data_IF_990093190644
#
_entry.id   IF_990093190644
#
_cell.length_a   1.000
_cell.length_b   1.000
_cell.length_c   1.000
_cell.angle_alpha   90.00
_cell.angle_beta   90.00
_cell.angle_gamma   90.00
#
_symmetry.space_group_name_H-M   'P 1'
#
loop_
_entity.id
_entity.type
_entity.pdbx_description
1 polymer ?
#
# COMPACT_ATOMS: atom_id res chain seq x y z
N UNK A 1 17.13 -3.87 -9.25
CA UNK A 1 16.55 -2.45 -9.28
C UNK A 1 15.82 -2.18 -10.54
N UNK A 2 15.14 -3.69 -11.08
CA UNK A 2 14.59 -3.06 -12.57
C UNK A 2 13.31 -3.20 -12.25
N UNK A 3 12.22 -3.65 -11.02
CA UNK A 3 10.85 -3.71 -11.14
C UNK A 3 10.39 -2.52 -11.24
N UNK A 4 10.58 -1.06 -10.70
CA UNK A 4 10.50 0.29 -10.51
C UNK A 4 10.44 0.94 -11.51
N UNK A 5 10.93 0.09 -13.00
CA UNK A 5 10.79 1.15 -13.94
C UNK A 5 9.72 0.79 -15.34
N UNK A 6 9.49 -0.70 -14.80
CA UNK A 6 8.13 -1.22 -15.95
C UNK A 6 6.72 -0.81 -15.79
N UNK A 7 6.76 -0.42 -14.30
CA UNK A 7 5.19 0.28 -14.06
C UNK A 7 5.46 1.55 -14.46
N UNK A 8 5.98 2.61 -14.74
CA UNK A 8 6.32 3.84 -15.35
C UNK A 8 6.27 3.92 -16.64
N UNK A 9 6.39 2.69 -17.65
CA UNK A 9 5.65 3.25 -18.89
C UNK A 9 4.15 2.33 -19.67
N UNK A 10 3.54 1.89 -18.42
CA UNK A 10 2.15 1.05 -19.17
C UNK A 10 1.09 2.54 -19.23
N UNK A 11 1.43 3.96 -19.02
CA UNK A 11 0.85 5.33 -18.80
C UNK A 11 0.41 5.63 -19.85
N UNK A 12 0.55 4.99 -21.37
CA UNK A 12 0.38 5.21 -22.78
C UNK A 12 -0.72 4.31 -23.90
N UNK A 13 -1.35 3.55 -23.06
CA UNK A 13 -2.32 3.02 -24.52
C UNK A 13 -3.58 3.15 -23.79
N UNK A 14 -4.60 3.16 -23.43
CA UNK A 14 -6.18 3.55 -23.05
C UNK A 14 -6.92 2.41 -23.41
N UNK A 15 -6.35 1.91 -24.45
CA UNK A 15 -7.31 0.86 -25.05
C UNK A 15 -7.70 -0.69 -24.70
N UNK A 16 -7.03 -1.34 -23.74
CA UNK A 16 -6.67 -2.48 -23.84
C UNK A 16 -7.77 -3.09 -21.82
N UNK A 17 -8.05 -2.05 -20.77
CA UNK A 17 -8.11 -2.26 -19.64
C UNK A 17 -9.53 -2.62 -19.55
N UNK A 18 -10.52 -2.79 -20.47
CA UNK A 18 -12.14 -3.00 -20.34
C UNK A 18 -12.81 -4.21 -20.84
N UNK A 19 -12.43 -5.27 -20.93
CA UNK A 19 -12.88 -6.02 -21.41
C UNK A 19 -13.06 -7.58 -20.13
N UNK A 20 -13.12 -7.46 -18.79
CA UNK A 20 -13.45 -8.31 -17.61
C UNK A 20 -14.66 -7.61 -17.18
N UNK A 21 -16.13 -8.42 -17.91
CA UNK A 21 -17.52 -8.22 -17.23
C UNK A 21 -18.21 -6.90 -18.07
N UNK A 22 -18.01 -7.03 -19.33
CA UNK A 22 -18.66 -6.10 -20.76
C UNK A 22 -20.27 -7.25 -21.19
N UNK A 23 -21.02 -7.55 -20.27
CA UNK A 23 -22.80 -7.55 -21.08
C UNK A 23 -23.11 -6.41 -20.61
N UNK A 24 -22.60 -5.35 -20.59
CA UNK A 24 -23.33 -4.25 -20.73
C UNK A 24 -22.90 -2.96 -21.65
N UNK A 25 -21.87 -3.37 -22.50
CA UNK A 25 -21.26 -3.02 -23.97
C UNK A 25 -22.21 -2.91 -24.86
N UNK A 26 -22.51 -4.44 -24.94
CA UNK A 26 -23.39 -5.44 -25.96
C UNK A 26 -24.93 -4.55 -25.97
N UNK A 27 -25.64 -4.44 -25.10
CA UNK A 27 -26.73 -3.48 -24.84
C UNK A 27 -26.93 -2.29 -24.90
N UNK A 28 -25.94 -1.36 -24.49
CA UNK A 28 -25.65 0.08 -24.89
C UNK A 28 -25.45 0.12 -26.33
N UNK A 29 -24.86 -0.40 -27.52
CA UNK A 29 -24.70 -0.32 -28.42
C UNK A 29 -26.01 -0.28 -29.46
N UNK A 30 -26.74 -0.66 -29.15
CA UNK A 30 -28.30 -0.93 -29.42
C UNK A 30 -29.27 0.40 -29.15
N UNK A 31 -28.58 1.59 -28.26
CA UNK A 31 -29.72 2.71 -27.51
C UNK A 31 -29.26 3.72 -27.80
N UNK A 32 -28.16 3.85 -27.84
CA UNK A 32 -26.78 5.08 -28.60
C UNK A 32 -26.63 4.98 -29.85
N UNK A 33 -27.44 5.56 -30.39
CA UNK A 33 -27.26 6.08 -31.93
C UNK A 33 -26.37 6.78 -32.67
N UNK A 34 -25.26 7.35 -31.71
CA UNK A 34 -24.50 8.47 -31.89
C UNK A 34 -23.41 7.85 -30.82
N UNK A 35 -22.07 7.71 -31.62
CA UNK A 35 -20.89 7.12 -31.18
C UNK A 35 -19.76 8.69 -30.42
N UNK A 36 -20.60 9.85 -31.01
CA UNK A 36 -20.11 11.49 -30.35
C UNK A 36 -20.98 11.21 -29.08
N UNK A 37 -21.59 10.44 -28.45
CA UNK A 37 -22.31 10.93 -27.20
C UNK A 37 -21.44 9.97 -26.01
N UNK A 38 -20.41 9.29 -26.41
CA UNK A 38 -19.66 7.97 -25.73
C UNK A 38 -18.62 9.31 -25.59
N UNK A 39 -17.88 9.53 -26.53
CA UNK A 39 -16.83 10.50 -26.22
C UNK A 39 -16.82 12.09 -25.50
N UNK A 40 -18.21 12.21 -25.12
CA UNK A 40 -18.91 13.68 -24.28
C UNK A 40 -18.94 12.31 -22.96
N UNK A 41 -18.97 11.40 -22.62
CA UNK A 41 -19.23 10.32 -21.14
C UNK A 41 -17.93 9.96 -20.65
N UNK A 42 -16.53 10.08 -21.91
CA UNK A 42 -15.74 10.10 -21.18
C UNK A 42 -14.50 11.24 -20.51
N UNK A 43 -15.52 12.89 -21.47
CA UNK A 43 -14.96 14.27 -21.28
C UNK A 43 -15.13 14.20 -20.00
N UNK A 44 -16.82 14.59 -19.70
CA UNK A 44 -17.37 14.83 -18.86
C UNK A 44 -17.19 14.16 -17.47
N UNK A 45 -16.49 13.12 -17.20
CA UNK A 45 -16.22 12.02 -15.87
C UNK A 45 -15.05 13.29 -14.88
N UNK A 46 -14.35 13.65 -16.28
CA UNK A 46 -12.99 14.40 -15.68
C UNK A 46 -12.81 16.13 -14.76
N UNK A 47 -13.57 16.63 -15.04
CA UNK A 47 -13.20 18.10 -15.24
C UNK A 47 -14.54 18.76 -14.31
N UNK A 48 -14.00 18.80 -12.77
CA UNK A 48 -14.58 20.12 -12.48
C UNK A 48 -15.93 19.65 -11.41
N UNK A 49 -16.95 18.59 -11.58
CA UNK A 49 -17.93 18.11 -11.24
C UNK A 49 -18.24 18.31 -9.58
N UNK A 50 -18.29 18.95 -9.06
CA UNK A 50 -18.53 18.17 -7.27
C UNK A 50 -18.87 16.51 -7.81
N UNK A 51 -18.28 15.62 -6.34
CA UNK A 51 -18.28 14.30 -6.16
C UNK A 51 -20.05 13.93 -6.14
N UNK A 52 -21.02 14.63 -5.19
CA UNK A 52 -22.20 14.76 -5.27
C UNK A 52 -23.36 14.63 -6.54
N UNK A 53 -22.31 15.42 -7.59
CA UNK A 53 -23.47 15.61 -8.79
C UNK A 53 -22.68 14.56 -9.95
N UNK A 54 -21.49 14.07 -9.47
CA UNK A 54 -21.43 13.16 -10.67
C UNK A 54 -21.93 11.75 -10.05
N UNK A 55 -21.96 11.30 -8.50
CA UNK A 55 -23.18 10.20 -8.08
C UNK A 55 -24.21 10.46 -8.27
N UNK A 56 -25.02 11.54 -8.38
CA UNK A 56 -26.22 11.69 -8.79
C UNK A 56 -27.07 11.04 -10.63
N UNK A 57 -25.50 11.74 -11.41
CA UNK A 57 -25.99 11.17 -12.61
C UNK A 57 -25.68 9.87 -12.50
N UNK A 58 -24.41 9.22 -12.21
CA UNK A 58 -24.82 7.75 -12.19
C UNK A 58 -25.68 7.24 -11.65
N UNK A 59 -26.51 7.47 -10.57
CA UNK A 59 -27.50 6.43 -9.81
C UNK A 59 -28.47 6.85 -10.80
N UNK A 60 -29.01 8.29 -11.64
CA UNK A 60 -30.16 8.19 -12.21
C UNK A 60 -30.28 7.82 -13.53
N UNK A 61 -28.76 7.55 -14.10
CA UNK A 61 -28.37 6.76 -15.50
C UNK A 61 -28.67 5.11 -15.07
N UNK A 62 -28.57 4.67 -13.93
CA UNK A 62 -28.44 3.04 -13.60
C UNK A 62 -30.26 2.53 -13.62
N UNK A 63 -30.71 4.04 -12.91
CA UNK A 63 -32.25 3.69 -12.79
C UNK A 63 -33.06 3.29 -13.80
N UNK A 64 -32.73 4.74 -14.92
CA UNK A 64 -33.66 4.89 -16.26
C UNK A 64 -32.77 3.49 -17.19
N UNK A 65 -31.78 3.12 -17.19
CA UNK A 65 -31.32 1.48 -17.75
C UNK A 65 -32.34 0.32 -17.17
N UNK A 66 -33.08 0.89 -15.69
CA UNK A 66 -33.45 -0.31 -15.11
C UNK A 66 -35.14 -0.14 -15.21
N UNK A 67 -35.89 0.56 -16.43
CA UNK A 67 -36.30 1.26 -16.05
C UNK A 67 -37.16 2.31 -15.10
N UNK A 68 -36.85 2.03 -14.32
CA UNK A 68 -37.62 2.66 -12.84
C UNK A 68 -37.67 4.23 -12.89
N UNK A 69 -37.14 4.88 -14.16
CA UNK A 69 -37.18 5.96 -14.19
C UNK A 69 -35.96 7.17 -13.37
N UNK A 70 -36.57 8.93 -13.71
CA UNK A 70 -35.77 9.79 -12.94
C UNK A 70 -36.03 10.28 -11.65
N UNK A 71 -35.32 9.97 -10.70
CA UNK A 71 -35.77 10.45 -9.21
C UNK A 71 -35.69 11.87 -8.76
N UNK A 72 -36.87 12.15 -8.85
CA UNK A 72 -36.68 13.94 -8.81
C UNK A 72 -36.56 13.70 -7.04
N UNK A 73 -35.33 14.34 -6.82
CA UNK A 73 -34.63 14.39 -5.56
C UNK A 73 -34.88 16.03 -5.28
N UNK A 74 -36.14 16.41 -4.06
CA UNK A 74 -36.13 18.04 -3.74
C UNK A 74 -34.96 17.95 -3.38
N UNK A 75 -34.65 19.76 -3.26
CA UNK A 75 -33.85 20.30 -3.22
C UNK A 75 -33.84 20.42 -1.45
N UNK A 76 -31.91 20.18 -0.79
CA UNK A 76 -32.36 19.77 0.36
C UNK A 76 -32.90 20.37 1.87
N UNK A 77 -33.37 21.32 1.51
CA UNK A 77 -34.55 22.50 2.05
C UNK A 77 -35.43 22.11 2.60
N UNK A 78 -36.61 21.04 1.74
CA UNK A 78 -37.91 20.74 1.98
C UNK A 78 -38.11 19.50 2.68
N UNK A 79 -36.64 18.70 2.88
CA UNK A 79 -36.87 17.09 3.64
C UNK A 79 -37.02 17.97 5.24
N UNK A 80 -36.25 18.97 5.53
CA UNK A 80 -36.09 19.27 6.71
C UNK A 80 -37.31 19.89 7.87
N UNK A 81 -38.33 19.87 7.23
CA UNK A 81 -39.45 20.88 7.40
C UNK A 81 -40.58 19.65 7.62
N UNK A 82 -41.08 18.61 7.19
CA UNK A 82 -42.24 17.79 7.25
C UNK A 82 -42.75 16.36 7.76
N UNK A 83 -41.54 15.65 8.73
CA UNK A 83 -42.11 14.43 9.08
C UNK A 83 -41.46 14.74 10.59
N UNK A 84 -41.90 15.41 11.80
CA UNK A 84 -41.86 15.13 12.87
C UNK A 84 -41.72 13.96 13.04
N UNK A 85 -40.49 12.80 13.05
CA UNK A 85 -40.17 11.54 13.18
C UNK A 85 -41.21 10.97 14.49
N UNK A 86 -41.82 9.74 14.92
CA UNK A 86 -42.79 9.35 15.79
C UNK A 86 -41.79 9.15 16.63
N UNK A 87 -42.15 9.24 17.93
CA UNK A 87 -41.22 9.08 19.14
C UNK A 87 -40.15 7.93 18.70
N UNK A 88 -41.11 6.83 18.74
CA UNK A 88 -40.33 5.38 18.42
C UNK A 88 -39.50 5.56 17.22
N UNK A 89 -39.85 6.33 16.04
CA UNK A 89 -38.98 6.44 14.48
C UNK A 89 -37.37 6.75 15.39
N UNK A 90 -37.89 8.23 16.28
CA UNK A 90 -36.56 8.92 16.69
C UNK A 90 -35.48 7.86 17.73
N UNK A 91 -36.51 7.58 18.24
CA UNK A 91 -35.59 6.04 19.16
C UNK A 91 -34.89 5.24 18.67
N UNK A 92 -35.38 4.32 17.67
CA UNK A 92 -34.79 3.90 16.41
C UNK A 92 -33.39 4.67 15.66
N UNK A 93 -33.46 5.56 15.77
CA UNK A 93 -32.65 6.53 14.82
C UNK A 93 -31.57 6.85 16.00
N UNK A 94 -31.70 7.03 17.40
CA UNK A 94 -31.05 7.23 18.59
C UNK A 94 -30.17 6.20 18.94
N UNK A 95 -30.75 4.84 18.59
CA UNK A 95 -30.05 3.79 18.70
C UNK A 95 -29.10 2.68 17.72
N UNK A 96 -29.55 3.40 16.10
CA UNK A 96 -28.73 3.49 15.13
C UNK A 96 -27.56 4.33 15.15
N UNK A 97 -27.55 5.56 15.15
CA UNK A 97 -26.91 6.45 15.72
C UNK A 97 -25.46 6.26 16.80
N UNK A 98 -25.87 5.61 18.02
CA UNK A 98 -25.21 5.14 19.02
C UNK A 98 -24.53 4.19 18.72
N UNK A 99 -25.32 2.65 17.56
CA UNK A 99 -24.19 1.54 17.63
C UNK A 99 -23.48 2.17 16.59
N UNK A 100 -23.63 3.17 15.58
CA UNK A 100 -22.97 3.38 14.21
C UNK A 100 -21.43 4.66 15.64
N UNK A 101 -21.68 5.34 16.38
CA UNK A 101 -20.95 5.67 16.69
C UNK A 101 -19.55 4.93 17.62
N UNK A 102 -20.05 4.11 18.18
CA UNK A 102 -19.86 2.37 18.76
C UNK A 102 -18.73 1.80 17.34
N UNK A 103 -19.37 1.11 16.66
CA UNK A 103 -18.45 1.00 15.57
C UNK A 103 -17.07 1.79 14.81
N UNK A 104 -17.61 3.15 14.57
CA UNK A 104 -16.57 4.11 14.38
C UNK A 104 -15.13 3.88 15.69
N UNK A 105 -15.46 3.87 16.53
CA UNK A 105 -14.38 4.14 17.98
C UNK A 105 -13.90 2.38 17.89
N UNK A 106 -14.34 1.95 17.43
CA UNK A 106 -13.84 0.29 17.38
C UNK A 106 -13.54 0.36 16.28
N UNK A 107 -13.82 0.85 14.91
CA UNK A 107 -12.73 0.66 13.95
C UNK A 107 -11.11 1.71 14.31
N UNK A 108 -11.92 2.91 15.07
CA UNK A 108 -10.45 3.82 14.94
C UNK A 108 -9.65 3.37 15.78
N UNK A 109 -10.23 2.38 16.94
CA UNK A 109 -9.14 1.93 18.14
C UNK A 109 -8.46 0.81 17.43
N UNK A 110 -9.45 -0.53 16.60
CA UNK A 110 -8.34 -1.75 15.86
C UNK A 110 -7.18 -1.16 15.10
N UNK A 111 -7.45 0.02 14.25
CA UNK A 111 -6.29 0.80 13.01
C UNK A 111 -5.25 1.22 14.38
N UNK A 112 -5.52 2.21 15.52
CA UNK A 112 -4.29 2.34 16.17
C UNK A 112 -4.08 1.49 16.97
N UNK A 113 -4.55 0.03 17.47
CA UNK A 113 -4.01 -0.99 17.90
C UNK A 113 -2.92 -1.79 16.99
N UNK A 114 -3.33 -2.02 15.84
CA UNK A 114 -2.54 -2.12 14.24
C UNK A 114 -1.54 -1.98 14.32
N UNK A 115 -1.25 -0.10 14.04
CA UNK A 115 -0.16 0.53 14.15
C UNK A 115 1.14 0.55 15.41
N UNK A 116 0.44 0.16 16.67
CA UNK A 116 0.91 0.55 17.69
C UNK A 116 1.96 -1.02 17.47
N UNK A 117 0.96 -2.05 17.24
CA UNK A 117 1.85 -3.36 17.12
C UNK A 117 2.81 -3.17 16.10
N UNK A 118 2.85 -2.62 15.18
CA UNK A 118 3.75 -2.52 13.93
C UNK A 118 4.91 -1.83 14.15
N UNK A 119 4.43 -0.55 15.38
CA UNK A 119 5.44 -0.05 16.29
C UNK A 119 6.39 -0.48 16.94
N UNK A 120 6.21 -1.20 17.27
CA UNK A 120 6.41 -2.05 18.79
C UNK A 120 7.05 -3.50 18.09
N UNK A 121 7.12 -4.17 17.39
CA UNK A 121 7.71 -5.05 16.28
C UNK A 121 8.95 -4.24 15.53
N UNK A 122 8.45 -3.24 14.94
CA UNK A 122 9.33 -2.69 14.02
C UNK A 122 10.97 -2.36 15.40
N UNK A 123 10.40 -1.95 16.29
CA UNK A 123 11.17 -1.19 17.61
C UNK A 123 12.12 -2.10 17.85
N UNK A 124 11.30 -3.51 18.16
CA UNK A 124 12.34 -4.54 18.76
C UNK A 124 13.26 -5.42 17.79
N UNK A 125 12.98 -4.94 16.41
CA UNK A 125 13.67 -5.29 15.16
C UNK A 125 14.81 -4.85 15.46
N UNK A 126 14.52 -3.77 15.31
CA UNK A 126 15.23 -2.41 15.60
C UNK A 126 16.96 -2.64 16.32
N UNK A 127 16.61 -2.91 17.52
CA UNK A 127 17.18 -3.26 18.78
C UNK A 127 17.68 -4.28 18.95
N UNK A 128 17.51 -5.48 18.22
CA UNK A 128 18.25 -6.88 17.97
C UNK A 128 18.94 -6.84 16.63
N UNK A 129 18.81 -5.74 15.68
CA UNK A 129 19.90 -5.30 14.78
C UNK A 129 20.89 -4.58 15.58
N UNK A 130 20.77 -3.30 16.74
CA UNK A 130 22.13 -3.12 16.85
C UNK A 130 22.61 -3.83 17.57
N UNK A 131 22.02 -4.79 18.53
CA UNK A 131 22.54 -5.86 19.31
C UNK A 131 23.86 -6.48 18.39
N UNK A 132 22.91 -7.16 17.69
CA UNK A 132 23.76 -7.89 16.83
C UNK A 132 25.19 -7.27 16.06
N UNK A 133 24.83 -6.05 15.42
CA UNK A 133 25.88 -5.12 14.80
C UNK A 133 27.07 -4.86 16.03
N UNK A 134 26.37 -4.63 17.39
CA UNK A 134 27.14 -4.41 18.31
C UNK A 134 28.26 -5.36 18.60
N UNK A 135 27.89 -6.86 19.00
CA UNK A 135 28.31 -7.67 18.68
C UNK A 135 29.65 -8.63 17.49
N UNK A 136 28.91 -8.16 16.74
CA UNK A 136 29.58 -8.56 15.14
C UNK A 136 31.26 -7.37 14.99
N UNK A 137 30.70 -5.98 15.66
CA UNK A 137 32.06 -4.92 15.90
C UNK A 137 32.73 -5.90 16.85
N UNK A 138 32.10 -6.18 18.25
CA UNK A 138 33.37 -6.50 19.05
C UNK A 138 34.23 -8.22 19.19
N UNK A 139 33.42 -9.00 17.99
CA UNK A 139 34.36 -9.83 17.68
C UNK A 139 35.17 -9.45 16.86
N UNK A 140 34.82 -8.59 15.51
CA UNK A 140 35.74 -7.95 15.52
C UNK A 140 37.31 -7.80 15.61
N UNK A 141 36.57 -6.95 16.49
CA UNK A 141 38.12 -6.05 17.07
C UNK A 141 38.61 -7.16 17.91
N UNK A 142 38.40 -7.91 18.60
CA UNK A 142 38.90 -9.57 19.63
C UNK A 142 39.74 -9.81 18.41
N UNK A 143 39.20 -10.57 17.06
CA UNK A 143 39.87 -11.20 15.79
C UNK A 143 40.75 -10.21 15.48
N UNK A 144 40.99 -8.88 15.57
CA UNK A 144 42.23 -7.66 14.74
C UNK A 144 43.06 -7.73 16.25
N UNK A 145 42.87 -7.74 17.77
CA UNK A 145 43.85 -7.71 18.96
C UNK A 145 44.28 -9.24 18.71
N UNK A 146 43.83 -10.53 18.91
CA UNK A 146 44.50 -11.97 18.44
C UNK A 146 45.24 -12.07 17.35
N UNK A 147 44.47 -10.93 15.83
CA UNK A 147 45.82 -11.21 14.48
C UNK A 147 47.17 -9.93 15.53
N UNK A 148 46.73 -9.07 16.01
CA UNK A 148 47.80 -8.21 15.90
C UNK A 148 49.40 -8.89 16.74
N UNK A 149 48.48 -9.95 17.99
CA UNK A 149 49.84 -10.39 18.89
C UNK A 149 50.45 -11.47 18.19
N UNK A 150 49.29 -12.46 17.19
CA UNK A 150 50.20 -13.11 16.71
C UNK A 150 51.07 -12.80 15.68
N UNK A 151 50.76 -11.60 14.57
CA UNK A 151 51.79 -11.05 13.80
C UNK A 151 53.24 -10.61 14.95
N UNK A 152 52.99 -10.19 15.71
CA UNK A 152 53.83 -9.56 17.08
C UNK A 152 54.92 -11.02 17.23
N UNK A 153 54.03 -12.06 17.48
CA UNK A 153 55.16 -13.17 17.69
C UNK A 153 55.55 -13.87 16.32
N UNK A 154 55.47 -13.83 15.38
CA UNK A 154 55.62 -14.42 14.11
C UNK A 154 57.01 -13.92 14.35
N UNK A 155 57.67 -12.47 14.49
CA UNK A 155 59.24 -11.71 14.75
C UNK A 155 59.87 -12.63 15.55
N UNK A 156 59.68 -13.38 16.53
CA UNK A 156 60.25 -13.71 17.52
C UNK A 156 60.68 -15.58 16.71
N UNK A 157 59.49 -15.92 15.94
CA UNK A 157 59.27 -17.26 15.25
C UNK A 157 60.29 -17.43 13.95
N UNK A 158 60.31 -16.41 13.08
CA UNK A 158 61.36 -16.14 11.95
C UNK A 158 62.78 -15.79 12.22
N UNK A 159 62.76 -15.50 13.48
CA UNK A 159 64.14 -15.57 14.22
C UNK A 159 64.76 -17.13 13.87
N UNK A 160 63.50 -17.85 14.15
CA UNK A 160 64.38 -19.45 14.63
C UNK A 160 63.93 -20.23 13.17
N UNK A 161 63.20 -19.60 12.27
CA UNK A 161 62.64 -20.74 10.95
C UNK A 161 63.69 -19.95 9.87
N UNK A 162 64.64 -19.90 9.58
CA UNK A 162 65.43 -19.51 8.78
C UNK A 162 65.88 -21.20 8.16
N UNK A 163 65.29 -22.31 9.02
CA UNK A 163 65.34 -23.55 7.95
C UNK A 163 64.01 -24.00 7.85
N UNK A 164 63.44 -24.42 6.06
CA UNK A 164 62.30 -24.80 5.54
C UNK A 164 61.24 -23.78 4.92
N UNK A 165 62.35 -23.37 4.09
CA UNK A 165 61.38 -22.51 2.78
C UNK A 165 61.30 -23.31 1.75
N UNK A 166 60.06 -23.92 1.22
CA UNK A 166 59.69 -24.77 0.48
C UNK A 166 57.95 -25.48 0.79
N UNK A 167 57.38 -25.40 -0.32
CA UNK A 167 55.62 -25.52 0.01
C UNK A 167 54.49 -25.10 0.64
N UNK A 168 54.08 -23.67 0.40
CA UNK A 168 52.64 -23.40 0.45
C UNK A 168 52.30 -22.80 -0.69
N UNK A 169 52.45 -22.58 -1.72
CA UNK A 169 51.97 -21.71 -2.95
C UNK A 169 50.22 -22.92 -2.97
N UNK A 170 49.28 -22.54 -2.61
CA UNK A 170 48.19 -22.98 -3.20
C UNK A 170 46.67 -22.73 -2.46
N UNK A 171 46.12 -21.36 -2.33
CA UNK A 171 44.84 -21.29 -1.88
C UNK A 171 44.26 -20.21 -2.03
N UNK A 172 43.98 -19.54 -3.83
CA UNK A 172 42.67 -18.70 -3.46
C UNK A 172 41.71 -18.20 -2.34
N UNK A 173 41.71 -17.51 -1.95
CA UNK A 173 40.00 -17.17 -1.29
C UNK A 173 39.57 -16.79 -2.31
N UNK A 174 37.96 -17.16 -2.55
CA UNK A 174 37.11 -16.47 -3.11
C UNK A 174 36.43 -15.51 -1.92
N UNK A 175 36.00 -14.09 -2.93
CA UNK A 175 35.15 -12.80 -1.77
C UNK A 175 34.04 -12.87 -2.16
N UNK A 176 33.23 -12.75 -1.37
CA UNK A 176 31.76 -12.94 -1.23
C UNK A 176 31.84 -11.36 -2.07
N UNK A 177 30.67 -11.44 -2.88
CA UNK A 177 30.44 -9.82 -3.74
C UNK A 177 29.64 -9.12 -2.90
N UNK A 178 29.41 -7.79 -3.65
CA UNK A 178 28.92 -6.75 -2.37
C UNK A 178 27.36 -6.71 -2.80
N UNK A 179 26.25 -6.64 -1.85
CA UNK A 179 24.52 -5.93 -2.08
C UNK A 179 24.55 -4.97 -2.68
#
# INVERSE_FOLDING_TARGET
MISLWACHQERLNPTKVITRNCTITATCALVYKDISSLIIWESAIGAGMPVKENLRTVIQTRRCARGLGPIRLSTVTDRKRKEQLTPEEEEKRRLRRERNKQAANRCRKRKRDKIEMLERTAQEIDDSNKALETDIANMRTELTELMSVLRSHDCVMRSRDVVTQEDRASGLVEEPGPC
#
